data_IF_000864276941
#
_entry.id   IF_000864276941
#
_cell.length_a   1.000
_cell.length_b   1.000
_cell.length_c   1.000
_cell.angle_alpha   90.00
_cell.angle_beta   90.00
_cell.angle_gamma   90.00
#
_symmetry.space_group_name_H-M   'P 1'
#
loop_
_entity.id
_entity.type
_entity.pdbx_description
1 polymer ?
#
# COMPACT_ATOMS: atom_id res chain seq x y z
N UNK A 1 -48.22 -27.38 -22.77
CA UNK A 1 -47.94 -27.81 -21.53
C UNK A 1 -46.66 -26.24 -21.34
N UNK A 2 -46.62 -25.49 -20.37
CA UNK A 2 -45.71 -24.78 -20.33
C UNK A 2 -44.52 -25.09 -19.07
N UNK A 3 -43.10 -25.43 -19.43
CA UNK A 3 -42.32 -25.47 -18.35
C UNK A 3 -41.31 -24.46 -18.49
N UNK A 4 -41.73 -23.26 -17.63
CA UNK A 4 -40.61 -22.41 -17.41
C UNK A 4 -39.81 -22.77 -16.11
N UNK A 5 -38.38 -22.97 -16.61
CA UNK A 5 -37.29 -24.01 -15.47
C UNK A 5 -37.23 -22.17 -15.14
N UNK A 6 -36.79 -21.83 -13.99
CA UNK A 6 -35.70 -20.53 -13.53
C UNK A 6 -34.84 -20.90 -13.25
N UNK A 7 -33.88 -20.29 -14.12
CA UNK A 7 -32.53 -20.45 -13.43
C UNK A 7 -31.85 -19.85 -12.53
N UNK A 8 -31.59 -20.37 -11.65
CA UNK A 8 -31.04 -20.28 -10.51
C UNK A 8 -30.09 -18.41 -10.75
N UNK A 9 -30.19 -16.98 -9.96
CA UNK A 9 -29.81 -16.11 -9.77
C UNK A 9 -28.49 -16.95 -9.61
N UNK A 10 -27.44 -16.38 -10.30
CA UNK A 10 -25.31 -16.30 -9.24
C UNK A 10 -25.79 -15.79 -7.84
N UNK A 11 -24.85 -16.76 -7.40
CA UNK A 11 -25.03 -16.65 -5.46
C UNK A 11 -24.28 -14.95 -5.18
N UNK A 12 -24.95 -14.56 -5.04
CA UNK A 12 -24.80 -13.08 -4.18
C UNK A 12 -23.82 -13.62 -3.49
N UNK A 13 -22.39 -12.87 -3.12
CA UNK A 13 -21.39 -13.10 -2.09
C UNK A 13 -21.83 -12.69 -0.86
N UNK A 14 -21.78 -13.70 -0.28
CA UNK A 14 -22.27 -13.41 1.20
C UNK A 14 -20.74 -12.84 1.67
N UNK A 15 -21.09 -11.62 2.27
CA UNK A 15 -20.04 -10.62 3.26
C UNK A 15 -19.43 -12.03 4.27
N UNK A 16 -18.77 -12.55 4.61
CA UNK A 16 -17.60 -13.39 5.28
C UNK A 16 -16.37 -13.03 5.43
N UNK A 17 -15.82 -13.26 6.79
CA UNK A 17 -14.32 -13.32 7.40
C UNK A 17 -14.44 -11.39 7.29
N UNK A 18 -12.95 -11.09 7.18
CA UNK A 18 -12.87 -10.08 7.05
C UNK A 18 -13.76 -8.58 6.00
N UNK A 19 -14.75 -8.93 5.74
CA UNK A 19 -15.54 -8.52 4.38
C UNK A 19 -16.75 -7.93 5.85
N UNK A 20 -17.25 -8.66 6.55
CA UNK A 20 -18.26 -8.45 7.66
C UNK A 20 -18.04 -7.34 8.63
N UNK A 21 -16.41 -7.51 8.81
CA UNK A 21 -15.71 -6.71 10.19
C UNK A 21 -16.59 -4.81 9.71
N UNK A 22 -16.37 -4.46 10.74
CA UNK A 22 -16.85 -2.88 10.98
C UNK A 22 -15.59 -2.13 9.86
N UNK A 23 -15.88 -0.84 9.20
CA UNK A 23 -14.78 -0.57 8.42
C UNK A 23 -13.49 0.13 9.67
N UNK A 24 -14.01 0.52 10.63
CA UNK A 24 -13.30 1.55 11.55
C UNK A 24 -12.63 -0.13 12.09
N UNK A 25 -12.61 -0.96 12.28
CA UNK A 25 -12.13 -2.25 13.02
C UNK A 25 -11.26 -2.73 11.78
N UNK A 26 -11.41 -2.71 10.57
CA UNK A 26 -10.89 -3.64 9.44
C UNK A 26 -9.80 -2.63 9.16
N UNK A 27 -9.99 -1.26 9.71
CA UNK A 27 -8.66 0.09 9.50
C UNK A 27 -7.68 -0.44 10.82
N UNK A 28 -8.28 -0.53 11.92
CA UNK A 28 -7.28 -1.45 12.99
C UNK A 28 -6.41 -2.08 12.89
N UNK A 29 -7.05 -3.28 11.94
CA UNK A 29 -6.59 -4.72 12.17
C UNK A 29 -5.31 -4.69 10.87
N UNK A 30 -5.89 -3.57 10.11
CA UNK A 30 -4.69 -2.92 8.68
C UNK A 30 -3.88 -2.48 9.25
N UNK A 31 -3.81 -1.40 10.51
CA UNK A 31 -3.06 -0.83 10.98
C UNK A 31 -2.03 -1.07 11.79
N UNK A 32 -2.57 -2.11 12.80
CA UNK A 32 -1.92 -3.34 13.86
C UNK A 32 -0.99 -3.87 12.98
N UNK A 33 -0.85 -4.77 11.71
CA UNK A 33 -0.23 -5.30 10.89
C UNK A 33 1.25 -4.30 10.43
N UNK A 34 1.02 -2.97 10.29
CA UNK A 34 2.37 -2.16 9.75
C UNK A 34 2.93 -2.02 10.63
N UNK A 35 2.07 -1.83 11.99
CA UNK A 35 2.94 -1.36 13.57
C UNK A 35 3.44 -2.51 14.35
N UNK A 36 3.04 -4.11 14.15
CA UNK A 36 3.45 -4.95 14.74
C UNK A 36 5.54 -5.14 14.94
N UNK A 37 5.85 -4.30 13.87
CA UNK A 37 7.50 -4.34 14.18
C UNK A 37 7.60 -3.26 13.82
N UNK A 38 8.47 -2.92 14.99
CA UNK A 38 9.39 -1.85 15.74
C UNK A 38 10.15 -1.32 14.35
N UNK A 39 10.07 0.16 14.68
CA UNK A 39 10.96 1.03 13.37
C UNK A 39 12.69 0.31 12.81
N UNK A 40 13.11 -0.11 14.34
CA UNK A 40 14.33 -0.45 14.10
C UNK A 40 14.35 -2.02 13.43
N UNK A 41 13.42 -2.78 13.74
CA UNK A 41 13.80 -3.97 13.02
C UNK A 41 12.88 -4.20 11.68
N UNK A 42 12.09 -3.33 10.93
CA UNK A 42 12.01 -3.16 9.09
C UNK A 42 12.72 -3.42 8.82
N UNK A 43 12.89 -4.17 7.60
CA UNK A 43 13.50 -4.16 6.86
C UNK A 43 14.10 -3.34 5.91
N UNK A 44 13.47 -2.25 5.58
CA UNK A 44 13.66 -1.37 4.86
C UNK A 44 14.63 -0.15 5.65
N UNK A 45 14.11 0.03 7.11
CA UNK A 45 14.77 0.73 8.06
C UNK A 45 16.17 0.23 8.42
N UNK A 46 16.64 -1.13 8.45
CA UNK A 46 18.05 -1.29 7.96
C UNK A 46 18.81 -1.25 7.15
N UNK A 47 18.34 -1.87 6.20
CA UNK A 47 19.28 -1.80 4.97
C UNK A 47 18.24 -0.45 4.00
N UNK A 48 19.16 0.51 3.85
CA UNK A 48 18.38 1.55 2.98
C UNK A 48 18.42 1.42 1.26
N UNK A 49 19.60 0.39 0.77
CA UNK A 49 19.56 -0.07 -0.34
C UNK A 49 18.51 -0.70 -0.96
N UNK A 50 18.20 -1.68 -0.12
CA UNK A 50 16.62 -2.38 -0.01
C UNK A 50 15.99 -1.52 -0.79
N UNK A 51 16.16 -0.33 0.27
CA UNK A 51 14.52 0.15 0.26
C UNK A 51 14.81 1.73 -1.06
N UNK A 52 15.42 1.40 -1.62
CA UNK A 52 15.81 1.91 -2.76
C UNK A 52 15.83 1.31 -3.82
N UNK A 53 16.32 0.18 -3.92
CA UNK A 53 15.64 -1.18 -5.31
C UNK A 53 14.38 -1.13 -5.27
N UNK A 54 13.67 -1.45 -4.11
CA UNK A 54 12.51 -1.78 -4.01
C UNK A 54 11.69 -0.86 -4.63
N UNK A 55 11.60 0.51 -4.11
CA UNK A 55 11.18 1.73 -4.82
C UNK A 55 11.47 1.51 -5.90
N UNK A 56 13.00 1.64 -6.75
CA UNK A 56 13.44 2.08 -8.48
C UNK A 56 12.14 0.17 -9.23
N UNK A 57 12.27 -0.44 -8.31
CA UNK A 57 11.61 -1.91 -8.65
C UNK A 57 10.14 -1.23 -9.15
N UNK A 58 9.13 -0.90 -8.15
CA UNK A 58 8.34 0.11 -7.96
C UNK A 58 7.98 0.45 -9.16
N UNK A 59 8.86 1.89 -9.13
CA UNK A 59 8.71 2.91 -10.46
C UNK A 59 8.72 2.52 -11.78
N UNK A 60 9.35 0.95 -11.97
CA UNK A 60 9.68 0.66 -13.20
C UNK A 60 8.01 0.30 -13.97
N UNK A 61 7.04 0.03 -13.15
CA UNK A 61 5.85 -0.27 -13.54
C UNK A 61 5.08 0.58 -14.60
N UNK A 62 5.95 1.48 -14.66
CA UNK A 62 5.17 2.79 -15.65
C UNK A 62 6.58 3.38 -16.53
N UNK A 63 5.81 3.02 -17.99
CA UNK A 63 6.19 3.82 -19.13
C UNK A 63 7.23 5.06 -18.36
N UNK A 64 8.34 4.79 -19.35
CA UNK A 64 9.23 6.22 -19.03
C UNK A 64 8.82 7.54 -19.07
N UNK A 65 7.90 8.04 -19.80
CA UNK A 65 7.40 9.29 -20.83
C UNK A 65 5.96 9.57 -19.73
N UNK A 66 5.54 8.51 -19.35
CA UNK A 66 4.69 8.47 -18.22
C UNK A 66 4.69 8.50 -16.90
N UNK A 67 6.02 8.54 -16.39
CA UNK A 67 6.29 8.22 -14.98
C UNK A 67 5.93 10.04 -14.45
N UNK A 68 5.53 10.42 -13.07
CA UNK A 68 5.44 11.53 -12.76
C UNK A 68 7.08 12.09 -12.41
N UNK A 69 8.30 11.32 -12.05
CA UNK A 69 9.74 12.17 -12.30
C UNK A 69 9.88 12.70 -13.70
N UNK A 70 9.06 12.53 -14.88
CA UNK A 70 9.69 12.76 -16.27
C UNK A 70 8.64 14.07 -16.61
N UNK A 71 7.04 13.92 -16.32
CA UNK A 71 6.43 14.56 -16.94
C UNK A 71 5.64 15.93 -15.75
N UNK A 72 6.32 15.90 -14.28
CA UNK A 72 6.26 17.20 -13.22
C UNK A 72 7.73 16.68 -12.35
N UNK A 73 8.47 17.11 -12.41
CA UNK A 73 9.69 17.68 -11.65
C UNK A 73 9.49 18.13 -9.97
N UNK A 74 8.57 18.72 -9.87
CA UNK A 74 7.86 19.06 -8.85
C UNK A 74 7.27 18.10 -7.75
N UNK A 75 6.39 17.62 -8.37
CA UNK A 75 5.15 16.53 -7.54
C UNK A 75 6.74 15.50 -7.54
N UNK A 76 7.23 14.92 -8.27
CA UNK A 76 8.55 14.20 -8.14
C UNK A 76 8.75 14.48 -7.08
N UNK A 77 9.72 15.57 -7.22
CA UNK A 77 10.38 16.04 -5.62
C UNK A 77 10.07 16.26 -4.22
N UNK A 78 8.47 16.36 -4.51
CA UNK A 78 7.61 16.63 -3.42
C UNK A 78 7.27 15.14 -2.78
N UNK A 79 7.16 13.80 -4.05
CA UNK A 79 7.20 12.89 -3.23
C UNK A 79 8.42 12.14 -2.66
N UNK A 80 9.41 12.67 -3.13
CA UNK A 80 10.82 12.12 -2.78
C UNK A 80 11.00 12.66 -1.35
N UNK A 81 10.79 14.18 -1.24
CA UNK A 81 11.05 14.80 0.14
C UNK A 81 9.76 13.94 1.39
N UNK A 82 8.50 13.91 0.60
CA UNK A 82 7.89 12.76 1.41
C UNK A 82 8.23 11.78 1.72
N UNK A 83 8.29 11.13 1.08
CA UNK A 83 9.16 9.62 1.43
C UNK A 83 10.49 10.14 2.59
N UNK A 84 11.32 10.81 2.24
CA UNK A 84 12.81 11.17 2.90
C UNK A 84 12.09 11.79 4.51
N UNK A 85 11.02 12.25 4.38
CA UNK A 85 10.76 13.01 5.94
C UNK A 85 9.99 12.41 6.84
N UNK A 86 9.36 11.59 6.08
CA UNK A 86 8.93 10.02 6.90
C UNK A 86 10.01 9.13 7.66
N UNK A 87 11.11 8.96 6.48
CA UNK A 87 12.45 8.09 7.36
C UNK A 87 13.30 9.13 8.35
N UNK A 88 13.15 10.20 7.97
CA UNK A 88 14.56 11.64 8.94
C UNK A 88 13.07 11.81 10.40
N UNK A 89 11.97 11.78 10.32
CA UNK A 89 11.22 11.72 11.73
C UNK A 89 11.76 10.63 12.55
N UNK A 90 12.33 9.36 11.91
CA UNK A 90 12.73 8.54 12.77
C UNK A 90 14.01 8.71 13.11
N UNK A 91 15.22 9.13 12.43
CA UNK A 91 16.42 9.39 12.35
C UNK A 91 16.93 10.38 13.51
N UNK A 92 16.11 11.48 13.94
CA UNK A 92 15.81 12.61 14.80
C UNK A 92 15.52 12.05 16.18
N UNK A 93 14.52 10.91 16.43
CA UNK A 93 14.63 10.01 17.40
C UNK A 93 15.86 9.26 18.11
N UNK A 94 16.79 9.31 17.60
CA UNK A 94 17.88 7.99 17.47
C UNK A 94 19.44 9.41 18.07
N UNK A 95 19.37 10.27 18.32
CA UNK A 95 20.37 11.04 18.99
C UNK A 95 20.04 11.17 20.33
#
# INVERSE_FOLDING_TARGET
MRCSDEFPSSPTKSRRGFACVAPEKQREIARRGGSAVPAEKRSFSQNPDLAAAAGRKGGTSVAPEKRSFSRDPALASAAGKKGGVASHKKASARA
#
